data_IF_598872102453
#
_entry.id   IF_598872102453
#
_cell.length_a   1.000
_cell.length_b   1.000
_cell.length_c   1.000
_cell.angle_alpha   90.00
_cell.angle_beta   90.00
_cell.angle_gamma   90.00
#
_symmetry.space_group_name_H-M   'P 1'
#
loop_
_entity.id
_entity.type
_entity.pdbx_description
1 polymer ?
#
# COMPACT_ATOMS: atom_id res chain seq x y z
N UNK A 1 -39.35 -11.21 -24.82
CA UNK A 1 -38.84 -10.62 -23.16
C UNK A 1 -37.32 -11.91 -22.84
N UNK A 2 -37.88 -12.63 -22.71
CA UNK A 2 -37.17 -13.61 -21.73
C UNK A 2 -36.34 -14.72 -23.14
N UNK A 3 -36.59 -15.08 -23.93
CA UNK A 3 -36.31 -15.30 -25.40
C UNK A 3 -34.81 -14.87 -25.41
N UNK A 4 -34.62 -13.41 -25.58
CA UNK A 4 -33.47 -12.77 -25.93
C UNK A 4 -32.69 -12.65 -24.57
N UNK A 5 -32.75 -13.05 -23.50
CA UNK A 5 -31.74 -13.22 -22.74
C UNK A 5 -30.75 -14.88 -22.33
N UNK A 6 -31.93 -15.87 -23.13
CA UNK A 6 -31.34 -17.21 -23.26
C UNK A 6 -30.30 -17.59 -24.38
N UNK A 7 -31.02 -16.30 -25.37
CA UNK A 7 -29.74 -16.42 -26.57
C UNK A 7 -28.88 -15.79 -26.47
N UNK A 8 -28.63 -15.08 -25.27
CA UNK A 8 -27.26 -14.37 -25.61
C UNK A 8 -26.48 -15.73 -24.10
N UNK A 9 -27.16 -16.05 -23.40
CA UNK A 9 -26.78 -17.09 -22.56
C UNK A 9 -26.13 -18.38 -23.69
N UNK A 10 -26.91 -18.80 -24.84
CA UNK A 10 -26.91 -19.50 -25.77
C UNK A 10 -25.69 -19.73 -27.08
N UNK A 11 -25.54 -18.26 -26.64
CA UNK A 11 -24.23 -17.88 -27.71
C UNK A 11 -23.17 -17.69 -26.82
N UNK A 12 -22.53 -17.84 -25.93
CA UNK A 12 -21.53 -18.09 -24.80
C UNK A 12 -21.04 -16.18 -25.02
N UNK A 13 -22.06 -15.21 -25.44
CA UNK A 13 -21.93 -14.11 -25.07
C UNK A 13 -22.08 -13.15 -24.02
N UNK A 14 -21.56 -13.93 -22.69
CA UNK A 14 -21.82 -13.59 -20.89
C UNK A 14 -20.27 -13.48 -20.71
N UNK A 15 -20.24 -11.64 -21.39
CA UNK A 15 -18.91 -11.38 -20.73
C UNK A 15 -19.65 -10.89 -19.18
N UNK A 16 -18.88 -11.87 -18.45
CA UNK A 16 -19.05 -11.32 -16.90
C UNK A 16 -17.56 -10.85 -16.58
N UNK A 17 -18.01 -9.35 -16.44
CA UNK A 17 -17.78 -8.60 -15.46
C UNK A 17 -17.16 -8.73 -14.73
N UNK A 18 -16.44 -10.07 -14.15
CA UNK A 18 -16.71 -10.21 -12.53
C UNK A 18 -15.41 -8.79 -12.22
N UNK A 19 -16.15 -8.30 -11.55
CA UNK A 19 -15.66 -6.73 -11.00
C UNK A 19 -15.04 -7.41 -9.45
N UNK A 20 -13.68 -7.99 -9.05
CA UNK A 20 -13.55 -9.12 -7.79
C UNK A 20 -12.71 -7.41 -6.93
N UNK A 21 -13.70 -6.57 -6.60
CA UNK A 21 -13.49 -5.51 -6.09
C UNK A 21 -12.64 -6.67 -4.86
N UNK A 22 -12.93 -7.32 -4.34
CA UNK A 22 -11.82 -7.84 -3.09
C UNK A 22 -10.26 -7.89 -3.21
N UNK A 23 -10.37 -8.25 -4.38
CA UNK A 23 -8.40 -8.48 -5.31
C UNK A 23 -7.79 -6.91 -5.29
N UNK A 24 -8.45 -5.93 -5.84
CA UNK A 24 -8.08 -4.58 -5.74
C UNK A 24 -7.54 -4.33 -4.09
N UNK A 25 -8.73 -4.45 -3.25
CA UNK A 25 -8.82 -3.96 -1.68
C UNK A 25 -7.17 -4.61 -1.10
N UNK A 26 -6.71 -6.05 -1.39
CA UNK A 26 -5.96 -6.97 -0.91
C UNK A 26 -4.96 -6.50 -1.65
N UNK A 27 -4.26 -5.81 -2.71
CA UNK A 27 -3.27 -5.57 -3.29
C UNK A 27 -3.27 -4.38 -2.73
N UNK A 28 -4.13 -3.44 -1.96
CA UNK A 28 -3.71 -2.30 -2.20
C UNK A 28 -3.16 -1.89 -0.41
N UNK A 29 -3.70 -2.65 0.37
CA UNK A 29 -3.32 -2.82 1.90
C UNK A 29 -1.57 -3.86 1.79
N UNK A 30 -1.69 -4.56 1.06
CA UNK A 30 -0.76 -5.35 1.11
C UNK A 30 0.75 -4.18 0.63
N UNK A 31 0.35 -3.60 -0.88
CA UNK A 31 1.68 -2.39 -1.15
C UNK A 31 1.71 -1.84 -0.39
N UNK A 32 0.85 -0.65 0.71
CA UNK A 32 1.06 -0.04 1.70
C UNK A 32 1.79 -0.82 2.50
N UNK A 33 1.47 -1.70 3.27
CA UNK A 33 2.27 -2.60 4.92
C UNK A 33 3.80 -3.08 4.14
N UNK A 34 3.86 -3.38 3.20
CA UNK A 34 5.77 -3.39 2.16
C UNK A 34 6.07 -2.22 2.62
N UNK A 35 5.53 -0.83 1.90
CA UNK A 35 6.46 0.41 1.93
C UNK A 35 6.34 0.50 3.36
N UNK A 36 5.64 0.58 3.99
CA UNK A 36 5.30 0.51 5.98
C UNK A 36 7.03 0.13 6.13
N UNK A 37 7.25 -1.19 6.47
CA UNK A 37 8.05 -2.16 6.10
C UNK A 37 9.72 -1.81 6.24
N UNK A 38 9.24 -1.52 4.69
CA UNK A 38 10.91 -1.24 4.16
C UNK A 38 11.42 0.24 4.47
N UNK A 39 10.47 1.31 4.74
CA UNK A 39 11.07 2.19 5.06
C UNK A 39 11.74 2.08 6.85
N UNK A 40 10.21 0.98 7.81
CA UNK A 40 11.35 0.99 8.93
C UNK A 40 12.68 0.11 8.81
N UNK A 41 12.92 -0.32 8.05
CA UNK A 41 13.85 -1.62 7.73
C UNK A 41 14.66 -0.92 7.13
N UNK A 42 14.72 -0.35 6.39
CA UNK A 42 16.00 1.13 5.81
C UNK A 42 16.31 2.03 6.50
N UNK A 43 15.50 2.31 7.23
CA UNK A 43 16.02 3.65 7.98
C UNK A 43 16.49 2.69 9.68
N UNK A 44 16.21 1.31 9.81
CA UNK A 44 17.24 1.23 10.97
C UNK A 44 18.65 0.49 10.03
N UNK A 45 18.56 0.24 9.01
CA UNK A 45 19.92 0.00 8.21
C UNK A 45 20.64 0.78 7.94
N UNK A 46 20.05 2.35 7.91
CA UNK A 46 20.84 3.44 8.05
C UNK A 46 21.47 3.56 9.13
N UNK A 47 20.61 3.90 10.34
CA UNK A 47 21.39 3.71 11.82
C UNK A 47 22.67 2.66 12.03
N UNK A 48 22.45 2.02 11.73
CA UNK A 48 23.34 0.40 11.90
C UNK A 48 24.31 0.88 11.27
N UNK A 49 24.08 0.92 9.83
CA UNK A 49 25.49 1.23 8.75
C UNK A 49 26.29 2.57 8.93
N UNK A 50 26.21 3.45 9.88
CA UNK A 50 26.79 4.08 10.90
C UNK A 50 27.68 5.12 9.52
N UNK A 51 27.57 5.66 8.49
CA UNK A 51 28.00 5.57 7.33
C UNK A 51 27.05 7.38 7.36
N UNK A 52 28.02 8.59 7.32
CA UNK A 52 27.23 9.58 6.68
C UNK A 52 27.71 10.71 7.66
N UNK A 53 27.04 11.53 8.00
CA UNK A 53 27.15 13.33 8.87
C UNK A 53 26.81 12.67 10.24
N UNK A 54 27.33 12.44 11.27
CA UNK A 54 27.01 12.16 12.77
C UNK A 54 26.34 13.11 13.44
N UNK A 55 25.19 13.03 13.92
CA UNK A 55 24.14 14.59 14.71
C UNK A 55 24.61 13.61 16.01
N UNK A 56 24.85 14.25 17.17
CA UNK A 56 24.72 13.41 18.27
C UNK A 56 24.70 11.91 18.27
N UNK A 57 25.76 11.73 18.08
CA UNK A 57 26.58 10.11 17.67
C UNK A 57 25.41 9.05 16.93
N UNK A 58 23.96 9.84 15.81
CA UNK A 58 23.01 8.88 15.18
C UNK A 58 23.78 9.80 13.83
N UNK A 59 22.97 8.41 12.98
CA UNK A 59 23.19 8.64 11.12
C UNK A 59 21.73 9.70 11.18
N UNK A 60 22.60 11.33 10.70
CA UNK A 60 21.47 11.87 10.21
C UNK A 60 20.67 11.99 8.71
N UNK A 61 20.97 11.11 8.42
CA UNK A 61 20.25 10.49 7.37
C UNK A 61 19.49 9.59 7.89
N UNK A 62 19.58 8.69 8.52
CA UNK A 62 18.97 7.39 9.28
C UNK A 62 17.72 8.67 10.04
N UNK A 63 18.07 9.45 10.67
CA UNK A 63 17.29 9.74 11.59
C UNK A 63 15.91 10.69 10.57
N UNK A 64 16.63 11.19 9.85
CA UNK A 64 15.43 12.11 8.83
C UNK A 64 14.56 10.69 8.09
N UNK A 65 15.07 10.18 7.93
CA UNK A 65 14.37 9.13 7.14
C UNK A 65 13.55 8.01 7.99
N UNK A 66 14.16 8.12 9.03
CA UNK A 66 13.16 7.43 10.51
C UNK A 66 11.73 8.52 10.50
N UNK A 67 12.03 9.96 10.67
CA UNK A 67 11.28 10.48 11.20
C UNK A 67 10.08 11.12 9.67
N UNK A 68 10.34 10.88 9.00
CA UNK A 68 9.75 11.00 7.71
C UNK A 68 8.65 9.77 7.42
N UNK A 69 9.40 8.61 7.65
CA UNK A 69 8.71 7.10 7.51
C UNK A 69 7.66 7.45 8.57
N UNK A 70 7.26 7.89 9.68
CA UNK A 70 6.88 7.48 10.61
C UNK A 70 5.78 9.04 10.66
N UNK A 71 6.23 10.14 9.99
CA UNK A 71 4.80 10.78 9.49
C UNK A 71 4.30 10.17 8.21
N UNK A 72 4.15 9.83 7.15
CA UNK A 72 4.08 9.14 6.01
C UNK A 72 3.22 7.69 6.83
N UNK A 73 3.57 7.02 7.76
CA UNK A 73 2.67 5.57 7.98
C UNK A 73 1.87 6.49 8.80
N UNK A 74 1.18 7.84 8.87
CA UNK A 74 0.49 8.18 10.42
C UNK A 74 -0.20 9.13 9.06
N UNK A 75 0.28 9.43 8.50
CA UNK A 75 -0.80 10.40 7.29
C UNK A 75 -1.33 8.89 6.61
N UNK A 76 -1.17 8.04 6.09
CA UNK A 76 -1.52 7.08 5.37
C UNK A 76 -2.81 6.21 5.92
N UNK A 77 -2.54 5.90 7.36
CA UNK A 77 -3.38 5.61 8.53
C UNK A 77 -4.56 6.38 8.50
N UNK A 78 -4.56 7.65 9.03
CA UNK A 78 -5.23 8.25 9.49
C UNK A 78 -6.30 8.32 7.59
N UNK A 79 -5.50 8.82 6.36
CA UNK A 79 -6.07 8.82 5.06
C UNK A 79 -6.97 7.84 4.98
N UNK A 80 -6.49 6.64 5.52
CA UNK A 80 -7.75 5.28 5.12
C UNK A 80 -8.74 5.28 5.86
N UNK A 81 -8.60 5.67 7.50
CA UNK A 81 -9.68 6.03 8.20
C UNK A 81 -10.50 6.80 7.80
N UNK A 82 -10.10 8.40 7.73
CA UNK A 82 -11.05 9.02 6.66
C UNK A 82 -11.71 8.83 6.23
N UNK A 83 -11.21 8.07 4.82
CA UNK A 83 -11.86 7.85 3.39
C UNK A 83 -12.50 6.76 3.50
N UNK A 84 -12.93 6.35 4.84
CA UNK A 84 -13.69 4.92 5.09
C UNK A 84 -14.81 5.33 5.88
N UNK A 85 -15.17 6.44 5.79
CA UNK A 85 -16.66 7.39 5.84
C UNK A 85 -17.08 8.43 5.34
#
# INVERSE_FOLDING_TARGET
RLNSTLDKIEKGDIEVNLNHTGLDDLKNQLSVSLIVSALIIGSSLAIVADKGPRIFDISAIGFIGFVFSAILGIYIVLRYMINKN
#
